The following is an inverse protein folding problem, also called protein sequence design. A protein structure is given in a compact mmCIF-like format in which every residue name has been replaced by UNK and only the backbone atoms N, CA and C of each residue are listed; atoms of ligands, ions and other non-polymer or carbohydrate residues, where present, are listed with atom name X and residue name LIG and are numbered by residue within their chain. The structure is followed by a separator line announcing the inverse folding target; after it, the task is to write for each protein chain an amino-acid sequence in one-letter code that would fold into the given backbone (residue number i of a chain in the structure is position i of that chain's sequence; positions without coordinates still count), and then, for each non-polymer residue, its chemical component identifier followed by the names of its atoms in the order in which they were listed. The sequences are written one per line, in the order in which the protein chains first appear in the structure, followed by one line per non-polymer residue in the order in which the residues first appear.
data_IF_454414024701
#
_entry.id   IF_454414024701
#
_cell.length_a   1.000
_cell.length_b   1.000
_cell.length_c   1.000
_cell.angle_alpha   90.00
_cell.angle_beta   90.00
_cell.angle_gamma   90.00
#
_symmetry.space_group_name_H-M   'P 1'
#
loop_
_entity.id
_entity.type
_entity.pdbx_description
1 polymer ?
#
# COMPACT_ATOMS: atom_id res chain seq x y z
N UNK A 1 -29.32 -4.13 4.43
CA UNK A 1 -28.34 -3.56 3.93
C UNK A 1 -27.60 -3.91 5.58
N UNK A 2 -26.63 -5.00 5.34
CA UNK A 2 -26.26 -6.35 6.59
C UNK A 2 -25.24 -5.16 7.27
N UNK A 3 -24.84 -3.95 6.03
CA UNK A 3 -23.32 -3.06 6.75
C UNK A 3 -23.25 -1.73 6.87
N UNK A 4 -24.49 -1.48 6.98
CA UNK A 4 -24.25 0.30 6.97
C UNK A 4 -24.70 0.44 8.22
N UNK A 5 -24.98 -0.25 9.25
CA UNK A 5 -24.90 0.01 10.75
C UNK A 5 -23.69 -0.25 11.25
N UNK A 6 -23.41 -1.46 10.89
CA UNK A 6 -21.68 -1.76 11.69
C UNK A 6 -20.66 -0.91 11.12
N UNK A 7 -20.06 -0.83 12.44
CA UNK A 7 -18.44 0.23 12.60
C UNK A 7 -17.59 -0.10 11.65
N UNK A 8 -17.37 0.18 10.67
CA UNK A 8 -16.48 -0.16 9.52
C UNK A 8 -15.10 0.93 9.58
N UNK A 9 -14.33 0.12 9.32
CA UNK A 9 -13.00 0.88 9.25
C UNK A 9 -11.97 -0.40 8.43
N UNK A 10 -10.98 0.52 7.76
CA UNK A 10 -10.28 -0.74 6.54
C UNK A 10 -10.10 -1.74 7.07
N UNK A 11 -9.45 -2.04 8.21
CA UNK A 11 -9.44 -3.71 8.56
C UNK A 11 -10.36 -4.43 8.81
N UNK A 12 -11.57 -3.59 8.83
CA UNK A 12 -13.32 -4.44 8.45
C UNK A 12 -13.46 -4.91 7.22
N UNK A 13 -12.93 -3.90 6.35
CA UNK A 13 -13.67 -3.83 5.33
C UNK A 13 -12.47 -5.18 4.54
N UNK A 14 -11.21 -4.86 4.83
CA UNK A 14 -10.31 -5.86 4.53
C UNK A 14 -10.68 -7.45 5.04
N UNK A 15 -11.22 -7.94 6.03
CA UNK A 15 -11.73 -9.34 6.36
C UNK A 15 -13.15 -9.47 6.00
N UNK A 16 -13.93 -8.55 5.56
CA UNK A 16 -14.97 -8.99 4.87
C UNK A 16 -15.00 -8.72 3.46
N UNK A 17 -14.10 -8.76 3.03
CA UNK A 17 -13.81 -8.65 1.37
C UNK A 17 -12.71 -10.01 1.01
N UNK A 18 -12.55 -10.23 1.90
CA UNK A 18 -11.50 -11.99 2.01
C UNK A 18 -9.67 -11.65 1.07
N UNK A 19 -9.20 -10.05 1.97
CA UNK A 19 -8.33 -9.46 1.65
C UNK A 19 -7.21 -10.26 2.60
N UNK A 20 -7.93 -10.24 3.81
CA UNK A 20 -6.95 -10.32 5.08
C UNK A 20 -6.94 -12.40 4.74
N UNK A 21 -7.92 -12.76 4.14
CA UNK A 21 -7.33 -14.24 4.04
C UNK A 21 -6.70 -14.54 3.34
N UNK A 22 -6.68 -14.09 2.19
CA UNK A 22 -5.36 -14.18 1.12
C UNK A 22 -4.07 -13.34 1.47
N UNK A 23 -4.16 -12.59 2.53
CA UNK A 23 -2.84 -12.35 3.15
C UNK A 23 -2.89 -13.29 4.54
N UNK A 24 -1.94 -14.03 4.84
CA UNK A 24 -1.05 -14.68 5.75
C UNK A 24 -0.30 -14.70 6.53
N UNK A 25 0.17 -13.95 7.56
CA UNK A 25 1.46 -14.37 8.51
C UNK A 25 1.20 -15.88 9.08
N UNK A 26 2.67 -16.52 9.33
CA UNK A 26 2.31 -17.87 10.10
C UNK A 26 1.13 -18.26 10.11
N UNK A 27 -0.11 -18.41 8.87
CA UNK A 27 -0.90 -19.48 8.65
C UNK A 27 -2.07 -18.43 9.35
N UNK A 28 -2.17 -17.24 9.78
CA UNK A 28 -3.46 -16.52 10.65
C UNK A 28 -3.96 -15.25 9.36
N UNK A 29 -4.89 -15.07 9.14
CA UNK A 29 -5.43 -13.75 8.57
C UNK A 29 -4.94 -12.67 8.92
N UNK A 30 -4.23 -11.83 8.18
CA UNK A 30 -3.41 -10.86 8.41
C UNK A 30 -3.49 -9.33 7.78
N UNK A 31 -3.43 -8.26 8.24
CA UNK A 31 -3.62 -6.73 7.29
C UNK A 31 -2.70 -6.80 6.26
N UNK A 32 -2.90 -6.12 5.45
CA UNK A 32 -1.68 -5.47 4.43
C UNK A 32 -1.08 -5.12 4.92
N UNK A 33 -1.23 -4.17 6.08
CA UNK A 33 -0.28 -2.91 6.46
C UNK A 33 -0.78 -1.27 6.42
N UNK A 34 -0.76 -1.04 4.86
CA UNK A 34 -1.26 0.45 4.68
C UNK A 34 -2.49 0.57 4.56
N UNK A 35 -3.35 1.67 5.01
CA UNK A 35 -4.68 1.17 4.78
C UNK A 35 -5.48 1.39 3.36
N UNK A 36 -4.96 1.10 2.43
CA UNK A 36 -5.70 0.47 0.89
C UNK A 36 -6.81 0.99 0.78
N UNK A 37 -7.83 0.25 1.79
CA UNK A 37 -9.35 0.47 1.31
C UNK A 37 -9.80 1.84 1.29
N UNK A 38 -9.38 2.87 3.03
CA UNK A 38 -9.50 4.31 2.79
C UNK A 38 -8.70 5.67 1.84
N UNK A 39 -7.70 4.55 0.97
CA UNK A 39 -7.20 5.22 0.30
C UNK A 39 -7.50 5.18 -1.29
N UNK A 40 -7.97 3.93 -1.45
CA UNK A 40 -8.58 3.78 -3.05
C UNK A 40 -10.28 4.29 -2.99
N UNK A 41 -11.05 4.25 -1.60
CA UNK A 41 -12.17 4.87 -1.90
C UNK A 41 -11.92 6.45 -1.93
N UNK A 42 -10.69 7.08 -1.28
CA UNK A 42 -10.21 8.41 -1.58
C UNK A 42 -10.56 8.78 -3.22
N UNK A 43 -9.28 7.82 -3.81
CA UNK A 43 -9.40 7.73 -5.07
C UNK A 43 -10.39 7.72 -5.45
N UNK A 44 -11.47 6.80 -5.41
CA UNK A 44 -12.56 6.43 -6.28
C UNK A 44 -14.02 8.36 -5.99
N UNK A 45 -13.73 8.46 -5.17
CA UNK A 45 -14.08 9.43 -4.69
C UNK A 45 -14.22 10.70 -5.67
N UNK A 46 -12.56 11.13 -5.64
CA UNK A 46 -11.80 12.11 -6.71
C UNK A 46 -12.57 12.03 -8.15
N UNK A 47 -12.32 10.28 -8.65
CA UNK A 47 -12.66 10.11 -10.12
C UNK A 47 -14.11 10.61 -9.72
N UNK A 48 -15.08 9.58 -9.07
CA UNK A 48 -16.25 10.17 -9.06
C UNK A 48 -16.59 11.70 -9.29
N UNK A 49 -16.18 12.44 -8.81
CA UNK A 49 -16.49 13.77 -8.12
C UNK A 49 -15.74 14.30 -9.78
N UNK A 50 -15.11 14.02 -10.18
CA UNK A 50 -14.26 14.77 -11.80
C UNK A 50 -15.55 14.35 -12.58
N UNK A 51 -15.87 12.99 -12.74
CA UNK A 51 -17.38 12.69 -13.74
C UNK A 51 -18.43 13.47 -13.34
N UNK A 52 -19.28 13.97 -12.22
CA UNK A 52 -20.09 14.16 -12.08
C UNK A 52 -19.69 15.63 -12.47
N UNK A 53 -18.73 16.43 -12.17
CA UNK A 53 -18.15 18.02 -12.60
C UNK A 53 -17.75 17.79 -14.37
N UNK A 54 -17.89 17.02 -15.02
CA UNK A 54 -17.54 17.22 -16.38
C UNK A 54 -18.96 16.55 -16.96
N UNK A 55 -20.54 15.44 -16.49
CA UNK A 55 -21.37 15.49 -16.85
C UNK A 55 -21.96 15.93 -15.28
N UNK A 56 -22.56 17.17 -15.46
CA UNK A 56 -23.52 17.32 -14.09
C UNK A 56 -24.67 16.69 -14.25
N UNK A 57 -24.98 16.21 -13.07
CA UNK A 57 -26.52 16.01 -12.96
C UNK A 57 -27.42 16.54 -13.10
N UNK A 58 -28.46 16.10 -13.44
CA UNK A 58 -29.88 17.15 -14.03
C UNK A 58 -30.17 17.51 -12.62
N UNK A 59 -30.94 16.76 -12.15
CA UNK A 59 -31.54 16.73 -10.56
C UNK A 59 -30.05 16.69 -9.39
N UNK A 60 -30.72 17.94 -8.76
CA UNK A 60 -30.21 18.10 -6.97
C UNK A 60 -29.72 16.68 -6.56
N UNK A 61 -30.42 16.05 -6.51
CA UNK A 61 -30.50 14.51 -5.27
C UNK A 61 -29.13 13.71 -5.84
N UNK A 62 -29.66 13.76 -7.44
CA UNK A 62 -28.43 12.89 -7.83
C UNK A 62 -26.48 13.41 -7.77
N UNK A 63 -26.77 14.67 -6.92
CA UNK A 63 -25.65 15.55 -6.65
C UNK A 63 -24.74 14.14 -5.11
N UNK A 64 -25.47 13.59 -4.52
CA UNK A 64 -25.25 12.87 -3.55
C UNK A 64 -23.80 12.07 -4.30
N UNK A 65 -22.66 11.87 -3.77
CA UNK A 65 -22.07 10.56 -3.68
C UNK A 65 -21.81 9.94 -2.30
N UNK A 66 -21.46 8.65 -2.49
CA UNK A 66 -21.55 7.53 -1.00
C UNK A 66 -20.40 6.65 -2.13
N UNK A 67 -19.10 6.55 -1.36
CA UNK A 67 -18.00 5.66 -1.54
C UNK A 67 -17.69 4.82 -0.42
N UNK A 68 -18.43 3.49 -0.21
CA UNK A 68 -18.02 2.69 0.27
C UNK A 68 -16.65 1.60 0.71
N UNK A 69 -16.54 1.60 1.77
CA UNK A 69 -15.01 0.54 1.88
C UNK A 69 -14.89 -0.58 1.42
N UNK A 70 -16.24 -1.37 1.62
CA UNK A 70 -17.11 -2.49 1.37
C UNK A 70 -16.65 -2.68 -0.24
N UNK A 71 -17.68 -1.93 -0.94
CA UNK A 71 -17.73 -1.79 -2.46
C UNK A 71 -15.95 -1.68 -2.88
N UNK A 72 -15.42 -1.00 -2.36
CA UNK A 72 -13.36 -0.50 -2.44
C UNK A 72 -13.24 -1.60 -2.46
N UNK A 73 -12.86 -2.56 -1.32
CA UNK A 73 -12.23 -3.96 -1.21
C UNK A 73 -12.90 -4.69 -2.22
N UNK A 74 -14.50 -5.17 -2.57
CA UNK A 74 -14.47 -5.96 -3.66
C UNK A 74 -14.25 -5.41 -4.91
N UNK A 75 -13.91 -4.33 -5.33
CA UNK A 75 -13.25 -3.75 -6.78
C UNK A 75 -11.96 -4.18 -6.45
N UNK A 76 -11.30 -4.09 -5.61
CA UNK A 76 -10.22 -4.22 -4.91
C UNK A 76 -9.53 -5.46 -5.87
N UNK A 77 -10.14 -6.64 -5.08
CA UNK A 77 -10.47 -7.86 -4.85
C UNK A 77 -11.60 -8.56 -6.45
N UNK A 78 -11.54 -7.94 -7.53
CA UNK A 78 -12.08 -8.29 -8.32
C UNK A 78 -11.81 -9.49 -9.29
N UNK A 79 -10.32 -9.10 -9.39
CA UNK A 79 -9.63 -10.30 -9.94
C UNK A 79 -9.99 -11.91 -9.61
N UNK A 80 -9.15 -11.70 -8.51
CA UNK A 80 -9.91 -12.65 -7.33
C UNK A 80 -10.76 -13.49 -7.13
N UNK A 81 -11.74 -12.83 -7.23
CA UNK A 81 -12.97 -12.70 -6.30
C UNK A 81 -13.56 -13.74 -8.37
N UNK A 82 -13.13 -12.72 -8.71
CA UNK A 82 -13.65 -13.94 -10.81
C UNK A 82 -13.16 -14.87 -10.85
N UNK A 83 -11.52 -14.82 -10.74
CA UNK A 83 -10.98 -16.38 -11.04
C UNK A 83 -11.16 -17.16 -10.11
N UNK A 84 -11.57 -16.90 -8.60
CA UNK A 84 -12.33 -18.50 -7.65
C UNK A 84 -13.51 -18.66 -8.37
N UNK A 85 -14.46 -17.74 -8.80
CA UNK A 85 -15.70 -18.56 -9.19
C UNK A 85 -15.69 -19.33 -10.58
N UNK A 86 -14.71 -18.68 -11.74
CA UNK A 86 -14.36 -19.59 -12.29
C UNK A 86 -13.42 -21.07 -12.09
N UNK A 87 -12.85 -20.98 -11.57
CA UNK A 87 -12.16 -22.03 -10.97
C UNK A 87 -13.16 -23.21 -10.27
N UNK A 88 -13.99 -22.68 -9.67
CA UNK A 88 -15.49 -23.70 -8.72
C UNK A 88 -16.44 -24.13 -10.22
N UNK A 89 -16.41 -23.59 -11.60
CA UNK A 89 -17.15 -23.48 -12.40
C UNK A 89 -16.34 -24.81 -13.61
N UNK A 90 -15.13 -24.70 -13.31
CA UNK A 90 -14.52 -25.24 -14.43
C UNK A 90 -13.54 -26.85 -13.28
N UNK A 91 -13.18 -26.56 -12.17
CA UNK A 91 -12.61 -27.64 -11.41
C UNK A 91 -13.96 -28.42 -10.27
N UNK A 92 -15.02 -27.65 -10.29
CA UNK A 92 -15.90 -27.86 -9.18
C UNK A 92 -15.50 -28.08 -7.78
N UNK A 93 -14.43 -27.47 -7.21
CA UNK A 93 -13.49 -27.17 -6.07
C UNK A 93 -12.76 -25.34 -6.49
N UNK A 94 -12.36 -25.29 -5.28
CA UNK A 94 -11.58 -24.18 -4.59
C UNK A 94 -10.43 -24.68 -5.20
N UNK A 95 -9.47 -23.62 -5.80
CA UNK A 95 -7.79 -24.02 -6.00
C UNK A 95 -7.61 -23.59 -4.67
N UNK A 96 -6.89 -24.30 -3.87
CA UNK A 96 -6.33 -24.08 -2.26
C UNK A 96 -5.07 -24.03 -2.86
N UNK A 97 -4.46 -22.92 -4.20
CA UNK A 97 -3.13 -23.04 -3.64
C UNK A 97 -2.86 -21.76 -2.69
N UNK A 98 -2.06 -21.88 -1.35
CA UNK A 98 -1.70 -20.75 -0.54
C UNK A 98 -0.89 -20.03 -0.99
N UNK A 99 -1.43 -18.95 -1.25
CA UNK A 99 -0.57 -17.46 -2.09
C UNK A 99 -1.14 -17.45 -3.20
N UNK A 100 -1.37 -15.93 -3.17
CA UNK A 100 -2.04 -15.55 -4.58
C UNK A 100 -1.21 -15.41 -5.49
N UNK A 101 -2.31 -15.19 -6.61
CA UNK A 101 -1.78 -15.61 -8.35
C UNK A 101 -0.48 -15.14 -8.99
N UNK A 102 0.12 -14.39 -7.93
CA UNK A 102 1.92 -14.42 -8.19
C UNK A 102 2.69 -15.08 -7.44
N UNK A 103 2.25 -16.57 -7.19
CA UNK A 103 3.05 -17.67 -6.47
C UNK A 103 3.62 -18.24 -7.59
N UNK A 104 4.47 -17.28 -8.19
CA UNK A 104 5.48 -18.57 -9.47
C UNK A 104 7.09 -18.96 -8.60
N UNK A 105 7.25 -20.29 -8.48
CA UNK A 105 8.41 -20.89 -7.94
C UNK A 105 9.55 -20.00 -8.77
N UNK A 106 10.19 -19.65 -7.47
CA UNK A 106 11.46 -18.30 -7.68
C UNK A 106 10.91 -16.92 -7.35
N UNK A 107 9.81 -16.66 -7.84
CA UNK A 107 9.16 -15.32 -7.46
C UNK A 107 9.20 -14.91 -6.18
N UNK A 108 9.80 -13.76 -5.81
CA UNK A 108 9.17 -14.40 -3.94
C UNK A 108 11.11 -12.92 -3.51
N UNK A 109 10.39 -12.86 -1.86
CA UNK A 109 11.89 -12.46 -1.19
C UNK A 109 12.78 -13.23 -0.75
N UNK A 110 13.84 -13.38 -0.53
CA UNK A 110 15.18 -14.05 0.14
C UNK A 110 15.94 -13.67 0.83
N UNK A 111 16.48 -14.05 1.66
CA UNK A 111 17.33 -13.24 2.75
C UNK A 111 18.45 -13.75 2.26
N UNK A 112 20.06 -12.98 2.18
CA UNK A 112 20.85 -12.82 1.88
C UNK A 112 21.78 -12.99 3.21
N UNK A 113 23.39 -13.27 2.94
CA UNK A 113 23.78 -13.90 4.17
C UNK A 113 24.62 -12.50 4.79
N UNK A 114 23.93 -11.45 4.60
CA UNK A 114 24.43 -10.40 5.60
C UNK A 114 23.05 -9.69 5.89
N UNK A 115 22.22 -10.67 5.56
CA UNK A 115 20.39 -10.64 6.41
C UNK A 115 19.91 -9.40 5.85
N UNK A 116 19.77 -8.82 4.78
CA UNK A 116 19.16 -8.01 4.10
C UNK A 116 18.31 -9.07 3.02
N UNK A 117 17.01 -8.64 2.61
CA UNK A 117 16.01 -9.12 1.98
C UNK A 117 15.82 -8.54 0.33
N UNK A 118 15.85 -9.73 -0.72
CA UNK A 118 16.40 -9.59 -2.53
C UNK A 118 15.51 -9.70 -2.34
N UNK A 119 14.28 -9.22 -3.36
CA UNK A 119 12.68 -9.54 -4.37
C UNK A 119 13.20 -10.31 -5.46
N UNK A 120 13.35 -10.63 -6.13
CA UNK A 120 13.43 -11.78 -7.31
C UNK A 120 12.56 -11.64 -8.28
N UNK A 121 12.26 -11.55 -9.67
CA UNK A 121 11.09 -11.45 -10.89
C UNK A 121 11.51 -12.68 -11.50
N UNK A 122 10.54 -13.67 -11.17
CA UNK A 122 11.07 -14.94 -11.72
C UNK A 122 9.55 -14.99 -12.81
N UNK A 123 9.47 -15.39 -13.67
CA UNK A 123 8.14 -15.16 -14.75
C UNK A 123 8.28 -16.01 -15.58
N UNK A 124 9.26 -16.30 -16.35
CA UNK A 124 9.22 -17.23 -17.24
C UNK A 124 10.17 -18.59 -17.45
N UNK A 125 10.30 -18.97 -18.28
CA UNK A 125 11.01 -20.11 -18.36
C UNK A 125 12.86 -19.58 -18.90
N UNK A 126 12.48 -18.77 -19.50
CA UNK A 126 14.16 -17.64 -19.51
C UNK A 126 14.36 -17.09 -18.18
N UNK A 127 13.34 -16.30 -17.00
CA UNK A 127 14.10 -15.77 -16.26
C UNK A 127 14.77 -17.14 -15.12
N UNK A 128 13.93 -18.01 -14.87
CA UNK A 128 14.85 -19.64 -14.41
C UNK A 128 16.10 -19.29 -14.89
N UNK A 129 16.19 -19.77 -16.07
CA UNK A 129 17.53 -20.14 -16.55
C UNK A 129 18.67 -19.16 -16.07
N UNK A 130 18.16 -17.72 -16.44
CA UNK A 130 19.00 -16.78 -16.04
C UNK A 130 19.06 -16.85 -14.58
N UNK A 131 18.37 -16.80 -13.96
CA UNK A 131 18.46 -16.88 -12.25
C UNK A 131 19.40 -18.04 -11.88
N UNK A 132 19.17 -19.37 -12.43
CA UNK A 132 20.48 -20.39 -12.26
C UNK A 132 21.77 -20.46 -12.52
N UNK A 133 21.88 -19.59 -13.67
CA UNK A 133 23.10 -19.53 -14.10
C UNK A 133 23.87 -18.35 -13.08
N UNK A 134 23.05 -17.37 -12.81
CA UNK A 134 23.65 -16.24 -12.08
C UNK A 134 24.10 -16.70 -10.19
N UNK A 135 23.03 -17.45 -10.06
CA UNK A 135 23.48 -18.00 -8.58
C UNK A 135 23.96 -19.49 -9.08
N UNK A 136 24.81 -19.96 -9.64
CA UNK A 136 25.35 -21.17 -10.00
C UNK A 136 24.24 -22.49 -9.11
N UNK A 137 23.13 -22.56 -9.83
CA UNK A 137 22.29 -23.66 -8.93
C UNK A 137 22.20 -24.51 -10.16
N UNK A 138 22.18 -25.82 -9.21
CA UNK A 138 22.31 -27.17 -9.95
C UNK A 138 21.23 -27.11 -10.30
N UNK A 139 20.32 -26.91 -9.55
CA UNK A 139 18.38 -27.19 -10.10
C UNK A 139 18.62 -26.50 -11.50
N UNK A 140 19.14 -25.55 -11.98
CA UNK A 140 18.97 -25.15 -13.17
C UNK A 140 18.79 -26.10 -14.38
N UNK A 141 19.89 -27.13 -14.63
CA UNK A 141 20.50 -28.11 -15.45
C UNK A 141 19.46 -29.39 -15.52
N UNK A 142 18.30 -29.43 -14.50
CA UNK A 142 17.48 -30.46 -14.20
C UNK A 142 16.17 -30.15 -15.41
N UNK A 143 15.80 -31.48 -16.24
CA UNK A 143 15.03 -31.34 -17.32
C UNK A 143 13.67 -30.83 -16.45
N UNK A 144 13.27 -31.32 -15.43
CA UNK A 144 12.44 -31.24 -14.50
C UNK A 144 11.93 -29.78 -14.17
N UNK A 145 12.77 -29.44 -13.75
CA UNK A 145 12.83 -27.96 -13.67
C UNK A 145 12.72 -27.03 -14.28
N UNK A 146 12.87 -27.29 -16.08
CA UNK A 146 13.26 -26.88 -17.08
C UNK A 146 11.93 -25.86 -17.25
N UNK A 147 10.74 -26.35 -16.88
CA UNK A 147 9.26 -25.68 -17.31
C UNK A 147 8.65 -24.83 -15.70
N UNK A 148 8.29 -23.95 -16.36
CA UNK A 148 7.32 -23.14 -15.63
C UNK A 148 5.91 -24.39 -14.89
N UNK A 149 5.00 -24.92 -15.70
CA UNK A 149 4.08 -25.90 -15.10
C UNK A 149 5.32 -27.01 -14.10
N UNK A 150 6.29 -27.39 -14.77
CA UNK A 150 6.89 -28.42 -13.33
C UNK A 150 7.31 -27.96 -12.14
N UNK A 151 8.06 -26.79 -12.72
CA UNK A 151 8.10 -26.15 -11.12
C UNK A 151 6.97 -25.68 -10.35
N UNK A 152 5.77 -25.40 -10.67
CA UNK A 152 4.72 -25.01 -9.64
C UNK A 152 4.60 -26.71 -8.94
N UNK A 153 4.17 -27.39 -9.22
CA UNK A 153 4.27 -29.40 -8.78
C UNK A 153 5.45 -29.14 -7.95
N UNK A 154 6.67 -28.85 -7.87
CA UNK A 154 7.67 -28.92 -6.88
C UNK A 154 8.13 -27.70 -6.07
N UNK A 155 7.11 -26.68 -6.40
CA UNK A 155 7.57 -25.56 -5.72
C UNK A 155 7.98 -25.08 -4.23
N UNK A 156 7.71 -26.40 -3.19
CA UNK A 156 8.70 -25.93 -2.17
C UNK A 156 10.08 -26.64 -2.52
N UNK A 157 10.31 -27.27 -3.50
CA UNK A 157 11.60 -27.62 -3.59
C UNK A 157 12.54 -26.46 -4.25
N UNK A 158 12.00 -25.88 -5.20
CA UNK A 158 12.60 -24.60 -6.13
C UNK A 158 12.91 -23.49 -5.14
N UNK A 159 11.65 -23.27 -3.85
CA UNK A 159 11.63 -22.34 -3.34
C UNK A 159 13.14 -22.38 -2.29
N UNK A 160 13.61 -23.56 -1.69
CA UNK A 160 14.67 -24.32 -0.86
C UNK A 160 15.64 -24.23 -1.51
N UNK A 161 15.80 -24.43 -3.01
CA UNK A 161 17.07 -24.09 -3.50
C UNK A 161 17.26 -22.74 -3.88
N UNK A 162 16.07 -21.99 -4.34
CA UNK A 162 16.96 -20.47 -4.53
C UNK A 162 17.29 -19.94 -3.09
N UNK A 163 16.59 -20.12 -2.28
CA UNK A 163 16.65 -19.92 -0.62
C UNK A 163 18.23 -20.26 -0.37
N UNK A 164 18.37 -21.18 -0.18
CA UNK A 164 19.94 -21.61 0.02
C UNK A 164 20.91 -20.99 -0.99
N UNK A 165 20.71 -20.59 -2.20
CA UNK A 165 21.70 -19.75 -3.15
C UNK A 165 22.18 -18.65 -3.02
N UNK A 166 20.41 -18.00 -2.98
CA UNK A 166 20.60 -16.34 -1.89
C UNK A 166 21.60 -16.64 -0.58
N UNK A 167 21.13 -17.38 0.07
CA UNK A 167 21.47 -17.02 1.64
C UNK A 167 23.05 -17.17 1.72
N UNK A 168 23.77 -17.84 0.57
CA UNK A 168 25.21 -17.89 1.08
C UNK A 168 25.77 -16.51 0.11
N UNK A 169 25.59 -15.37 -0.22
CA UNK A 169 25.72 -14.24 -1.12
C UNK A 169 24.66 -13.29 -0.08
N UNK A 170 26.31 -12.39 0.02
CA UNK A 170 26.05 -11.03 0.87
C UNK A 170 24.71 -10.26 -0.68
N UNK A 171 24.06 -9.07 -0.03
CA UNK A 171 23.18 -8.94 -1.09
C UNK A 171 23.90 -7.96 -2.33
N UNK A 172 25.32 -7.59 -2.16
CA UNK A 172 25.68 -6.66 -3.32
C UNK A 172 26.16 -8.02 -4.24
N UNK A 173 26.90 -8.72 -3.32
CA UNK A 173 27.28 -9.36 -4.48
C UNK A 173 26.40 -10.63 -5.15
N UNK A 174 24.85 -11.04 -4.62
CA UNK A 174 24.21 -11.51 -5.27
C UNK A 174 23.57 -10.30 -6.39
N UNK A 175 23.54 -8.87 -6.18
CA UNK A 175 22.72 -7.80 -7.00
C UNK A 175 23.66 -7.67 -8.22
N UNK A 176 24.77 -7.72 -8.16
CA UNK A 176 26.23 -7.62 -9.20
C UNK A 176 25.76 -9.28 -9.89
N UNK A 177 25.34 -10.07 -9.60
CA UNK A 177 25.54 -11.57 -10.34
C UNK A 177 24.16 -11.55 -11.57
N UNK A 178 23.11 -10.91 -10.22
CA UNK A 178 21.72 -10.76 -11.22
C UNK A 178 21.71 -9.78 -12.16
N UNK A 179 22.48 -8.67 -12.01
CA UNK A 179 22.42 -7.34 -13.04
C UNK A 179 23.16 -8.19 -14.13
N UNK A 180 24.24 -8.02 -13.76
CA UNK A 180 24.92 -9.24 -14.89
C UNK A 180 24.54 -10.34 -15.78
N UNK A 181 23.13 -10.85 -15.12
CA UNK A 181 22.49 -12.08 -15.84
C UNK A 181 20.98 -11.39 -17.01
N UNK A 182 21.01 -10.38 -16.15
CA UNK A 182 19.31 -9.34 -16.87
C UNK A 182 18.21 -9.99 -16.32
N UNK A 183 18.56 -10.48 -14.69
CA UNK A 183 17.52 -10.61 -13.76
C UNK A 183 16.94 -9.69 -12.81
N UNK A 184 15.79 -9.28 -13.08
CA UNK A 184 14.81 -8.21 -12.23
C UNK A 184 15.35 -9.06 -11.32
N UNK A 185 15.35 -8.01 -10.28
CA UNK A 185 15.33 -7.98 -8.50
C UNK A 185 15.71 -6.39 -8.22
N UNK A 186 15.08 -6.71 -6.53
CA UNK A 186 14.98 -5.24 -6.26
C UNK A 186 15.34 -5.86 -4.48
N UNK A 187 15.94 -4.68 -3.84
CA UNK A 187 16.11 -4.89 -2.07
C UNK A 187 14.94 -4.52 -1.86
N UNK A 188 14.30 -5.31 -0.66
CA UNK A 188 13.42 -5.47 0.15
C UNK A 188 14.13 -3.87 1.51
N UNK A 189 13.18 -3.01 1.08
CA UNK A 189 13.89 -1.81 1.97
C UNK A 189 12.90 -1.84 3.19
N UNK A 190 13.36 -1.35 4.20
CA UNK A 190 13.36 -0.93 5.69
C UNK A 190 12.34 0.18 5.43
N UNK A 191 11.48 0.58 6.06
CA UNK A 191 10.79 2.16 5.72
C UNK A 191 11.67 3.11 6.02
N UNK A 192 12.59 3.26 7.02
CA UNK A 192 13.50 4.17 7.44
C UNK A 192 14.24 4.27 6.15
N UNK A 193 14.99 3.45 5.45
CA UNK A 193 15.63 3.78 4.21
C UNK A 193 15.10 4.49 3.52
N UNK A 194 14.00 4.02 2.92
CA UNK A 194 12.94 4.42 1.73
C UNK A 194 13.14 5.72 1.22
N UNK A 195 13.39 6.99 1.60
CA UNK A 195 13.55 7.99 1.68
C UNK A 195 14.70 8.54 1.15
N UNK A 196 16.14 7.38 1.27
CA UNK A 196 17.37 7.33 1.35
C UNK A 196 17.82 7.07 -0.02
N UNK A 197 16.70 6.57 -0.52
CA UNK A 197 16.91 5.94 -2.14
C UNK A 197 17.14 7.18 -3.02
N UNK A 198 18.18 7.05 -4.49
CA UNK A 198 18.66 7.65 -4.89
C UNK A 198 17.09 8.36 -5.87
N UNK A 199 16.15 7.11 -5.78
CA UNK A 199 15.11 7.58 -7.11
C UNK A 199 13.87 8.35 -5.77
N UNK A 200 14.04 8.30 -4.70
CA UNK A 200 12.66 9.16 -3.67
C UNK A 200 13.34 10.36 -3.70
N UNK A 201 14.62 10.66 -3.59
CA UNK A 201 15.60 12.42 -3.69
C UNK A 201 15.63 12.69 -4.96
N UNK A 202 15.02 12.15 -6.29
CA UNK A 202 14.99 12.79 -7.04
C UNK A 202 13.93 14.05 -7.52
N UNK A 203 14.26 15.27 -8.15
CA UNK A 203 13.62 16.25 -7.83
C UNK A 203 11.79 16.01 -8.30
N UNK A 204 11.27 16.91 -7.31
CA UNK A 204 10.11 17.04 -7.29
C UNK A 204 9.16 15.43 -7.23
N UNK A 205 10.06 14.72 -6.01
CA UNK A 205 9.25 13.98 -5.44
C UNK A 205 9.19 13.20 -3.81
N UNK A 206 10.04 15.15 -3.57
CA UNK A 206 9.42 14.97 -1.73
C UNK A 206 9.25 16.28 -1.73
N UNK A 207 8.46 16.58 -0.50
CA UNK A 207 7.73 18.36 -0.38
C UNK A 207 8.39 18.22 1.14
N UNK A 208 8.96 19.62 1.59
CA UNK A 208 9.46 20.17 3.18
C UNK A 208 8.45 19.99 3.68
N UNK A 209 8.39 19.79 4.80
CA UNK A 209 6.72 20.00 5.74
C UNK A 209 7.45 20.72 7.13
N UNK A 210 6.69 21.49 7.36
CA UNK A 210 7.03 22.15 9.14
C UNK A 210 5.43 21.98 9.93
N UNK A 211 5.41 21.30 10.41
CA UNK A 211 4.59 21.25 11.30
C UNK A 211 4.73 21.06 12.94
N UNK A 212 4.37 21.88 13.87
CA UNK A 212 4.41 22.08 15.14
C UNK A 212 5.78 21.79 15.71
N UNK A 213 6.59 23.06 14.78
CA UNK A 213 8.42 22.90 14.67
C UNK A 213 8.46 21.92 14.81
N UNK A 214 8.64 21.12 14.26
CA UNK A 214 9.06 19.58 13.57
C UNK A 214 9.04 19.95 11.75
N UNK A 215 10.15 19.69 11.54
CA UNK A 215 10.61 19.61 9.95
C UNK A 215 10.85 18.44 9.61
N UNK A 216 9.82 18.02 8.70
CA UNK A 216 10.38 16.54 7.76
C UNK A 216 10.05 16.87 6.42
N UNK A 217 10.10 15.20 5.52
CA UNK A 217 9.75 15.56 4.18
C UNK A 217 7.97 14.66 3.78
N UNK A 218 7.66 14.87 3.10
CA UNK A 218 6.52 13.97 2.34
C UNK A 218 6.78 13.69 1.10
N UNK A 219 6.25 12.48 0.89
CA UNK A 219 5.68 12.39 -0.77
C UNK A 219 4.97 13.04 -1.71
N UNK A 220 5.53 13.61 -2.41
CA UNK A 220 4.73 14.28 -3.24
C UNK A 220 3.59 13.42 -3.94
N UNK A 221 2.51 14.05 -4.32
CA UNK A 221 1.57 13.68 -5.16
C UNK A 221 2.10 12.72 -7.03
N UNK A 222 2.00 11.59 -7.08
CA UNK A 222 2.34 11.26 -8.29
C UNK A 222 1.95 11.57 -9.78
N UNK A 223 2.65 12.24 -10.42
CA UNK A 223 2.40 12.76 -11.84
C UNK A 223 3.11 14.46 -11.83
N UNK A 224 3.06 14.84 -12.65
CA UNK A 224 3.48 16.37 -13.45
C UNK A 224 2.40 17.36 -12.70
N UNK A 225 2.64 17.62 -11.14
CA UNK A 225 1.81 18.44 -10.83
C UNK A 225 2.65 19.66 -10.87
N UNK A 226 1.97 20.98 -11.12
CA UNK A 226 2.87 22.25 -10.88
C UNK A 226 3.08 22.28 -9.16
N UNK A 227 4.21 22.72 -9.13
CA UNK A 227 4.99 22.93 -7.46
C UNK A 227 3.95 23.65 -6.92
N UNK A 228 2.47 22.88 -5.98
CA UNK A 228 1.64 24.45 -5.20
C UNK A 228 3.00 23.42 -3.96
N UNK A 229 2.74 24.40 -2.94
CA UNK A 229 3.25 24.43 -1.47
C UNK A 229 2.35 23.67 -0.85
N UNK A 230 2.63 22.29 -0.25
CA UNK A 230 2.10 21.54 0.59
C UNK A 230 2.10 22.42 1.93
N UNK A 231 0.36 22.55 2.16
CA UNK A 231 0.27 23.13 3.47
C UNK A 231 -0.11 22.16 4.68
N UNK A 232 0.76 22.35 6.04
CA UNK A 232 0.61 21.48 6.77
C UNK A 232 -0.92 21.08 7.27
N UNK A 233 -1.21 19.92 8.14
CA UNK A 233 -2.81 20.20 8.23
C UNK A 233 -3.00 21.40 9.47
N UNK A 234 -4.50 21.60 9.62
CA UNK A 234 -4.51 22.82 10.04
C UNK A 234 -4.59 22.19 11.47
N UNK A 235 -4.39 22.63 13.10
CA UNK A 235 -4.65 22.30 14.17
C UNK A 235 -6.16 22.68 14.28
N UNK A 236 -6.61 21.42 15.45
CA UNK A 236 -8.26 21.49 16.28
C UNK A 236 -8.64 23.13 16.38
N UNK A 237 -9.56 23.14 15.73
CA UNK A 237 -10.45 24.60 15.32
C UNK A 237 -9.72 25.87 15.08
N UNK A 238 -8.32 25.72 14.04
CA UNK A 238 -7.97 26.46 13.79
C UNK A 238 -8.52 28.05 12.55
N UNK A 239 -9.50 26.93 12.28
CA UNK A 239 -10.32 27.79 10.95
C UNK A 239 -11.52 28.62 11.29
N UNK A 240 -12.06 28.05 12.90
CA UNK A 240 -13.40 28.01 13.62
C UNK A 240 -13.47 29.21 13.37
N UNK A 241 -13.18 30.28 13.68
CA UNK A 241 -13.55 31.60 13.88
C UNK A 241 -14.25 32.12 12.60
N UNK A 242 -13.36 31.84 11.31
CA UNK A 242 -12.87 32.63 10.10
C UNK A 242 -14.70 31.53 9.29
N UNK A 243 -14.65 30.54 9.55
CA UNK A 243 -15.82 29.93 9.30
C UNK A 243 -17.38 30.32 9.70
N UNK A 244 -17.06 30.66 10.94
CA UNK A 244 -18.25 31.12 11.64
C UNK A 244 -18.58 32.53 11.10
N UNK A 245 -17.53 33.00 10.55
CA UNK A 245 -17.47 34.64 10.29
C UNK A 245 -18.21 34.82 8.21
N UNK A 246 -17.44 33.47 7.72
CA UNK A 246 -18.13 33.73 6.20
C UNK A 246 -19.44 32.66 6.45
N UNK A 247 -20.13 32.35 7.12
CA UNK A 247 -21.58 31.86 6.87
C UNK A 247 -22.32 32.90 7.94
N UNK A 248 -21.52 34.10 8.30
CA UNK A 248 -22.47 35.59 8.30
C UNK A 248 -22.79 35.70 10.19
N UNK A 249 -22.25 34.67 11.15
CA UNK A 249 -21.97 34.98 12.34
C UNK A 249 -21.57 36.35 12.68
N UNK A 250 -21.35 37.27 13.41
CA UNK A 250 -20.87 38.35 14.21
C UNK A 250 -20.13 37.81 15.30
N UNK A 251 -18.81 38.61 15.33
CA UNK A 251 -17.80 38.43 16.25
C UNK A 251 -18.36 37.95 17.82
N UNK A 252 -18.99 38.82 18.20
CA UNK A 252 -19.84 38.47 19.09
C UNK A 252 -20.47 37.37 19.80
N UNK A 253 -21.19 36.82 18.42
CA UNK A 253 -21.46 35.39 18.44
C UNK A 253 -20.79 34.22 18.89
N UNK A 254 -19.58 34.34 17.48
CA UNK A 254 -18.54 33.41 17.70
C UNK A 254 -17.96 33.52 19.36
N UNK A 255 -17.73 34.65 19.44
CA UNK A 255 -17.19 34.29 21.35
C UNK A 255 -17.63 33.93 22.55
N UNK A 256 -19.68 34.41 22.14
CA UNK A 256 -20.26 33.55 23.06
C UNK A 256 -19.93 32.15 22.82
N UNK A 257 -20.17 31.48 21.70
CA UNK A 257 -20.05 30.04 21.54
C UNK A 257 -18.69 29.69 21.93
N UNK A 258 -17.46 29.90 21.71
CA UNK A 258 -16.59 29.78 22.20
C UNK A 258 -16.43 29.63 23.80
N UNK A 259 -17.16 30.96 24.54
CA UNK A 259 -17.25 31.03 25.93
C UNK A 259 -18.15 29.69 26.28
N UNK A 260 -18.94 29.68 25.71
CA UNK A 260 -19.90 28.43 26.01
C UNK A 260 -19.48 26.84 25.53
N UNK A 261 -18.00 26.69 25.24
CA UNK A 261 -17.80 25.60 24.54
C UNK A 261 -18.08 24.99 23.02
N UNK A 262 -19.29 25.43 23.09
CA UNK A 262 -20.10 25.01 21.58
C UNK A 262 -19.30 24.88 20.42
N UNK A 263 -17.85 25.78 20.58
CA UNK A 263 -16.98 25.38 19.31
C UNK A 263 -15.38 25.69 20.22
N UNK A 264 -14.15 25.11 19.49
CA UNK A 264 -12.77 25.40 20.11
C UNK A 264 -12.74 26.37 19.08
N UNK A 265 -11.45 27.01 19.29
CA UNK A 265 -10.48 27.58 18.57
C UNK A 265 -8.71 27.51 19.05
N UNK A 266 -8.22 26.99 18.05
CA UNK A 266 -7.04 26.61 18.18
C UNK A 266 -5.73 27.69 19.00
N UNK A 267 -5.79 26.94 20.36
CA UNK A 267 -4.74 27.35 21.04
C UNK A 267 -3.30 27.27 19.99
N UNK A 268 -2.94 28.34 19.80
CA UNK A 268 -1.59 28.51 18.59
C UNK A 268 -0.03 28.22 19.55
N UNK A 269 -0.31 28.48 21.21
CA UNK A 269 0.96 28.39 21.99
C UNK A 269 0.89 26.68 22.52
N UNK A 270 -0.11 26.17 22.62
CA UNK A 270 -0.13 24.53 22.46
C UNK A 270 0.79 23.87 21.95
N UNK A 271 1.48 22.69 22.55
CA UNK A 271 2.30 22.16 21.77
C UNK A 271 0.93 20.93 20.67
N UNK A 272 1.52 20.72 19.83
CA UNK A 272 0.92 20.04 18.58
C UNK A 272 1.76 18.73 19.06
N UNK A 273 2.19 18.62 19.47
CA UNK A 273 2.80 17.13 20.06
C UNK A 273 3.10 16.50 21.25
N UNK A 274 2.62 15.92 21.77
CA UNK A 274 2.42 15.44 23.15
C UNK A 274 4.30 15.54 23.79
N UNK A 275 4.61 16.41 24.12
CA UNK A 275 5.77 16.49 24.59
C UNK A 275 6.88 15.09 25.59
N UNK A 276 7.44 14.69 24.97
CA UNK A 276 8.09 13.23 25.57
C UNK A 276 8.15 13.47 26.96
N UNK A 277 7.19 12.76 28.08
CA UNK A 277 7.71 12.97 29.42
C UNK A 277 8.91 12.32 29.41
N UNK A 278 9.88 13.37 29.86
CA UNK A 278 11.53 12.26 30.17
C UNK A 278 11.62 11.06 30.72
N UNK A 279 12.08 10.21 29.79
CA UNK A 279 11.96 8.80 31.01
C UNK A 279 13.13 9.63 32.00
N UNK A 280 12.69 9.18 32.90
CA UNK A 280 13.82 9.24 34.07
C UNK A 280 14.72 7.56 34.13
#
# INVERSE_FOLDING_TARGET
MLFRSDLATNPVAEAATGVMEDHRIDGRPSRLGPSYHDQFAGTYAVIRIMAMLLDPPRAARDRYLEIGLYETGLHLAARDLAGQQLKMQLLGRPEKEGGGEFSMPGYGAYRTADGRWIYLLVLTDAHWRKLTGALAMPEGAEPELLRLRERKKQRGRVEAAVSRAVSTLEYEAAAARLMAAGVGFTEVLPLERVLDEPQARAPGKLHDMCFGGLAFEVPAFPGPLNAQSVSPPPRLGEHTVELLLSLGYEEKQCASLCGEGAVMVADRTAPVWPVPQGGA
#
